data_IF_783212526886
#
_entry.id   IF_783212526886
#
_cell.length_a   1.000
_cell.length_b   1.000
_cell.length_c   1.000
_cell.angle_alpha   90.00
_cell.angle_beta   90.00
_cell.angle_gamma   90.00
#
_symmetry.space_group_name_H-M   'P 1'
#
loop_
_entity.id
_entity.type
_entity.pdbx_description
1 polymer ?
#
# COMPACT_ATOMS: atom_id res chain seq x y z
N UNK A 1 13.38 -3.51 -1.87
CA UNK A 1 14.49 -2.95 -0.63
C UNK A 1 14.61 -1.74 -0.69
N UNK A 2 14.21 -0.50 -0.53
CA UNK A 2 14.58 0.86 -0.52
C UNK A 2 15.57 1.39 0.65
N UNK A 3 16.83 1.27 0.22
CA UNK A 3 17.52 1.71 1.71
C UNK A 3 17.43 3.48 1.47
N UNK A 4 16.41 4.08 2.29
CA UNK A 4 15.99 5.75 2.73
C UNK A 4 17.59 6.19 2.93
N UNK A 5 17.75 7.13 2.11
CA UNK A 5 19.02 8.53 2.61
C UNK A 5 18.49 8.96 3.91
N UNK A 6 19.11 8.98 5.61
CA UNK A 6 18.45 9.17 6.06
C UNK A 6 19.02 10.73 6.50
N UNK A 7 17.70 11.69 6.97
CA UNK A 7 17.80 12.95 7.12
C UNK A 7 18.82 13.13 8.99
N UNK A 8 19.99 13.94 8.61
CA UNK A 8 20.42 14.46 9.50
C UNK A 8 20.85 15.75 9.87
N UNK A 9 19.85 16.13 11.34
CA UNK A 9 20.64 17.87 11.85
C UNK A 9 21.93 18.33 11.42
N UNK A 10 21.89 19.84 11.44
CA UNK A 10 22.81 20.23 11.01
C UNK A 10 24.50 20.05 11.92
N UNK A 11 23.93 19.60 13.36
CA UNK A 11 25.21 19.36 14.17
C UNK A 11 25.41 17.66 13.71
N UNK A 12 24.87 16.99 12.88
CA UNK A 12 25.23 15.78 12.49
C UNK A 12 25.01 14.49 12.91
N UNK A 13 23.39 14.93 13.62
CA UNK A 13 22.84 14.12 14.98
C UNK A 13 21.31 13.85 13.66
N UNK A 14 21.00 12.36 14.07
CA UNK A 14 19.56 11.80 13.93
C UNK A 14 18.75 12.88 13.67
N UNK A 15 18.25 13.36 12.23
CA UNK A 15 16.76 13.45 12.97
C UNK A 15 15.79 12.58 13.09
N UNK A 16 15.40 12.48 14.61
CA UNK A 16 14.23 11.94 15.05
C UNK A 16 13.12 12.06 15.32
N UNK A 17 11.84 11.53 14.49
CA UNK A 17 10.45 12.19 15.14
C UNK A 17 9.93 10.84 14.93
N UNK A 18 8.85 10.71 15.82
CA UNK A 18 7.30 9.91 16.25
C UNK A 18 6.55 10.43 15.50
N UNK A 19 6.10 9.25 14.54
CA UNK A 19 5.15 9.36 13.87
C UNK A 19 4.03 8.35 14.29
N UNK A 20 2.73 8.26 14.28
CA UNK A 20 1.54 8.05 14.34
C UNK A 20 1.32 6.79 13.68
N UNK A 21 1.87 5.81 13.76
CA UNK A 21 1.21 4.61 12.61
C UNK A 21 0.12 4.90 11.87
N UNK A 22 -0.84 5.16 12.36
CA UNK A 22 -2.66 5.45 11.49
C UNK A 22 -1.75 6.50 10.38
N UNK A 23 -0.92 7.92 10.19
CA UNK A 23 -0.56 8.42 9.60
C UNK A 23 0.08 7.82 8.45
N UNK A 24 0.41 6.14 8.47
CA UNK A 24 1.22 5.91 7.79
C UNK A 24 0.89 4.81 6.89
N UNK A 25 0.57 5.44 5.47
CA UNK A 25 -0.26 4.29 4.77
C UNK A 25 0.42 3.27 4.12
N UNK A 26 1.12 2.26 4.18
CA UNK A 26 1.32 1.13 4.11
C UNK A 26 0.11 0.61 2.71
N UNK A 27 1.22 0.87 1.27
CA UNK A 27 0.60 0.09 -0.16
C UNK A 27 0.60 -1.03 -0.29
N UNK A 28 -0.54 -1.85 0.41
CA UNK A 28 -1.13 -2.88 0.13
C UNK A 28 -0.44 -3.92 -1.08
N UNK A 29 -0.16 -4.86 -1.16
CA UNK A 29 -0.20 -5.09 -2.59
C UNK A 29 -1.20 -5.93 -3.01
N UNK A 30 -2.28 -5.34 -3.41
CA UNK A 30 -3.44 -6.08 -3.96
C UNK A 30 -3.09 -6.67 -5.45
N UNK A 31 -3.57 -8.00 -5.06
CA UNK A 31 -3.71 -9.04 -5.93
C UNK A 31 -4.88 -8.94 -6.91
N UNK A 32 -5.16 -8.60 -8.09
CA UNK A 32 -6.66 -8.43 -8.06
C UNK A 32 -6.93 -9.58 -8.56
N UNK A 33 -8.80 -10.10 -8.82
CA UNK A 33 -9.27 -11.23 -9.03
C UNK A 33 -9.73 -11.06 -10.93
N UNK A 34 -8.46 -11.58 -11.46
CA UNK A 34 -8.57 -11.54 -12.90
C UNK A 34 -9.58 -11.91 -14.16
N UNK A 35 -10.18 -13.19 -13.40
CA UNK A 35 -11.45 -13.74 -14.44
C UNK A 35 -10.92 -14.37 -15.09
N UNK A 36 -11.53 -14.53 -16.41
CA UNK A 36 -12.07 -15.32 -17.45
C UNK A 36 -10.71 -14.90 -18.61
N UNK A 37 -10.82 -13.26 -18.58
CA UNK A 37 -10.65 -12.20 -20.14
C UNK A 37 -8.90 -12.27 -19.62
N UNK A 38 -8.30 -11.80 -20.44
CA UNK A 38 -6.53 -11.69 -20.71
C UNK A 38 -6.35 -10.40 -20.11
N UNK A 39 -4.99 -10.29 -19.33
CA UNK A 39 -4.75 -8.57 -18.64
C UNK A 39 -4.25 -7.99 -20.04
N UNK A 40 -5.00 -6.39 -20.76
CA UNK A 40 -4.29 -5.76 -21.34
C UNK A 40 -2.25 -5.98 -21.17
N UNK A 41 -1.59 -5.88 -22.31
CA UNK A 41 -0.11 -5.99 -22.00
C UNK A 41 0.32 -4.57 -21.47
N UNK A 42 -1.00 -3.28 -21.95
CA UNK A 42 -0.33 -1.87 -21.77
C UNK A 42 -1.19 -1.23 -20.33
N UNK A 43 -1.80 -2.30 -19.85
CA UNK A 43 -2.03 -2.07 -18.30
C UNK A 43 -0.92 -1.34 -17.41
N UNK A 44 -0.75 -0.58 -16.79
CA UNK A 44 0.11 0.27 -15.82
C UNK A 44 0.17 0.16 -14.29
N UNK A 45 0.69 0.53 -13.59
CA UNK A 45 1.09 0.19 -12.06
C UNK A 45 -0.63 0.61 -11.57
N UNK A 46 -0.72 2.12 -12.21
CA UNK A 46 -1.13 3.28 -11.00
C UNK A 46 -2.61 2.71 -11.86
N UNK A 47 -2.96 1.93 -13.36
CA UNK A 47 -4.49 2.27 -13.82
C UNK A 47 -4.58 0.96 -13.07
N UNK A 48 -4.00 0.45 -12.34
CA UNK A 48 -4.16 -1.43 -11.89
C UNK A 48 -5.52 -1.18 -10.93
N UNK A 49 -5.28 0.02 -10.06
CA UNK A 49 -6.73 -0.33 -8.90
C UNK A 49 -8.28 0.04 -9.96
N UNK A 50 -8.28 0.60 -10.66
CA UNK A 50 -9.01 1.08 -11.54
C UNK A 50 -9.60 -0.38 -12.49
N UNK A 51 -8.80 -1.01 -12.99
CA UNK A 51 -8.92 -1.77 -14.05
C UNK A 51 -9.70 -3.05 -13.41
N UNK A 52 -9.66 -3.44 -12.21
CA UNK A 52 -10.29 -4.80 -11.52
C UNK A 52 -11.46 -4.48 -10.67
N UNK A 53 -12.53 -4.99 -10.45
CA UNK A 53 -13.75 -4.66 -9.67
C UNK A 53 -13.57 -5.22 -8.25
N UNK A 54 -12.10 -6.01 -8.17
CA UNK A 54 -12.10 -7.00 -6.77
C UNK A 54 -10.60 -7.50 -6.66
N UNK A 55 -10.07 -7.74 -5.65
CA UNK A 55 -9.03 -7.72 -5.05
C UNK A 55 -8.86 -9.24 -3.96
N UNK A 56 -8.03 -9.63 -3.78
CA UNK A 56 -7.41 -10.48 -2.80
C UNK A 56 -6.97 -9.95 -1.65
N UNK A 57 -7.71 -9.44 -1.02
CA UNK A 57 -6.94 -8.68 0.34
C UNK A 57 -6.81 -10.15 1.92
N UNK A 58 -5.39 -10.19 1.91
CA UNK A 58 -4.70 -10.78 2.49
C UNK A 58 -4.24 -10.28 4.38
N UNK A 59 -5.57 -11.19 5.24
CA UNK A 59 -5.73 -10.52 6.51
C UNK A 59 -4.59 -10.63 7.60
N UNK A 60 -3.62 -11.42 6.81
CA UNK A 60 -2.30 -11.92 7.82
C UNK A 60 -0.90 -11.44 7.37
N UNK A 61 -0.72 -11.10 6.12
CA UNK A 61 0.62 -10.89 5.63
C UNK A 61 0.65 -8.81 5.82
N UNK A 62 -0.33 -8.48 6.34
CA UNK A 62 -0.51 -6.76 5.91
C UNK A 62 -2.03 -6.69 6.72
N UNK A 63 -1.67 -6.00 7.90
CA UNK A 63 -2.55 -5.28 8.83
C UNK A 63 -3.20 -4.58 8.82
N UNK A 64 -1.88 -3.33 7.89
CA UNK A 64 -2.71 -1.99 7.02
C UNK A 64 -3.94 -2.06 6.80
N UNK A 65 -3.63 -3.36 5.19
CA UNK A 65 -4.66 -4.05 4.18
C UNK A 65 -6.14 -4.02 4.73
N UNK A 66 -5.70 -4.68 6.25
CA UNK A 66 -6.97 -5.22 7.13
C UNK A 66 -7.87 -3.81 7.56
N UNK A 67 -6.82 -3.35 8.19
CA UNK A 67 -8.05 -1.90 8.80
C UNK A 67 -8.54 -1.09 7.48
N UNK A 68 -8.13 -0.87 6.51
CA UNK A 68 -8.25 0.02 5.55
C UNK A 68 -9.45 -0.53 4.90
N UNK A 69 -9.40 -2.16 4.35
CA UNK A 69 -11.11 -2.66 3.66
C UNK A 69 -11.89 -2.39 4.58
N UNK A 70 -11.48 -2.31 5.88
CA UNK A 70 -13.19 -2.55 7.03
C UNK A 70 -13.51 -0.89 7.09
N UNK A 71 -12.66 -0.66 7.27
CA UNK A 71 -13.08 0.82 7.35
C UNK A 71 -13.94 1.46 6.30
N UNK A 72 -13.59 0.93 4.89
CA UNK A 72 -14.93 1.08 3.78
C UNK A 72 -15.58 0.57 3.49
N UNK A 73 -15.60 -0.73 4.24
CA UNK A 73 -17.37 -1.31 3.87
C UNK A 73 -18.14 -1.40 4.69
N UNK A 74 -17.99 -0.36 5.72
CA UNK A 74 -18.66 -0.39 6.44
C UNK A 74 -19.71 1.36 6.92
N UNK A 75 -19.79 1.89 5.77
CA UNK A 75 -20.47 2.83 5.68
C UNK A 75 -21.40 2.78 4.27
#
# INVERSE_FOLDING_TARGET
>A
MWVGELELLEDGAHCVSVIHLDSIFCAAHLIPVFGGDFVPTNLTYSQTLNAFCMYYVNNFIDHHAYEIALTYLST
#
